data_IF_222623270676
#
_entry.id   IF_222623270676
#
_cell.length_a   1.000
_cell.length_b   1.000
_cell.length_c   1.000
_cell.angle_alpha   90.00
_cell.angle_beta   90.00
_cell.angle_gamma   90.00
#
_symmetry.space_group_name_H-M   'P 1'
#
loop_
_entity.id
_entity.type
_entity.pdbx_description
1 polymer ?
#
# COMPACT_ATOMS: atom_id res chain seq x y z
N UNK A 1 28.42 -37.86 -17.70
CA UNK A 1 28.58 -36.96 -19.00
C UNK A 1 27.17 -35.99 -18.66
N UNK A 2 27.29 -34.36 -19.26
CA UNK A 2 26.53 -33.47 -18.69
C UNK A 2 25.20 -33.46 -19.95
N UNK A 3 24.16 -33.77 -19.59
CA UNK A 3 22.69 -33.42 -20.53
C UNK A 3 22.26 -32.12 -20.11
N UNK A 4 22.77 -31.33 -21.53
CA UNK A 4 22.23 -29.74 -21.09
C UNK A 4 20.74 -29.85 -21.45
N UNK A 5 20.11 -29.21 -20.42
CA UNK A 5 18.96 -28.65 -20.10
C UNK A 5 18.91 -27.86 -21.69
N UNK A 6 18.91 -27.80 -22.72
CA UNK A 6 18.51 -27.02 -23.34
C UNK A 6 16.64 -26.64 -23.07
N UNK A 7 16.75 -25.54 -22.55
CA UNK A 7 15.24 -24.53 -22.01
C UNK A 7 14.87 -23.80 -23.32
N UNK A 8 13.97 -24.81 -23.76
CA UNK A 8 13.37 -23.61 -25.24
C UNK A 8 13.18 -22.34 -24.71
N UNK A 9 13.54 -21.24 -25.85
CA UNK A 9 13.37 -20.23 -25.64
C UNK A 9 12.08 -19.82 -25.71
N UNK A 10 10.62 -19.88 -25.10
CA UNK A 10 9.81 -19.29 -25.01
C UNK A 10 10.31 -17.86 -24.65
N UNK A 11 9.16 -17.41 -26.39
CA UNK A 11 9.28 -15.45 -26.66
C UNK A 11 8.99 -14.69 -25.43
N UNK A 12 10.00 -14.39 -24.45
CA UNK A 12 9.75 -12.98 -23.59
C UNK A 12 9.49 -11.82 -24.39
N UNK A 13 8.30 -11.34 -24.28
CA UNK A 13 7.97 -10.03 -24.92
C UNK A 13 8.64 -9.13 -24.85
N UNK A 14 9.44 -9.14 -26.32
CA UNK A 14 10.67 -8.01 -26.42
C UNK A 14 9.57 -6.52 -26.25
N UNK A 15 10.27 -5.78 -25.25
CA UNK A 15 9.60 -4.03 -25.54
C UNK A 15 10.54 -3.82 -26.71
N UNK A 16 9.17 -3.55 -28.02
CA UNK A 16 9.33 -2.40 -28.53
C UNK A 16 10.44 -2.17 -29.20
N UNK A 17 10.98 -3.18 -30.58
CA UNK A 17 12.01 -2.41 -31.34
C UNK A 17 11.08 -0.81 -31.97
N UNK A 18 12.41 -0.04 -32.48
CA UNK A 18 12.06 1.04 -32.49
C UNK A 18 11.59 1.18 -33.88
N UNK A 19 10.79 2.42 -34.31
CA UNK A 19 9.75 2.82 -35.48
C UNK A 19 8.99 4.48 -35.01
N UNK A 20 10.01 5.19 -35.91
CA UNK A 20 9.45 6.46 -36.68
C UNK A 20 8.65 7.54 -35.72
N UNK A 21 9.05 8.26 -35.75
CA UNK A 21 8.84 9.62 -35.16
C UNK A 21 7.36 10.17 -35.30
N UNK A 22 6.00 10.39 -34.35
CA UNK A 22 4.83 10.84 -34.35
C UNK A 22 5.33 12.47 -33.24
N UNK A 23 5.60 13.44 -34.38
CA UNK A 23 5.60 15.07 -34.35
C UNK A 23 4.55 15.20 -33.30
N UNK A 24 4.11 15.48 -32.51
CA UNK A 24 2.69 16.69 -31.84
C UNK A 24 3.20 16.18 -29.73
N UNK A 25 4.06 16.79 -29.36
CA UNK A 25 3.55 16.90 -27.80
C UNK A 25 3.58 17.99 -27.50
N UNK A 26 2.88 19.61 -28.37
CA UNK A 26 2.78 20.89 -28.40
C UNK A 26 1.56 21.00 -27.43
N UNK A 27 2.09 21.75 -25.99
CA UNK A 27 1.35 22.74 -25.13
C UNK A 27 0.31 22.12 -24.89
N UNK A 28 0.10 21.90 -23.44
CA UNK A 28 -0.55 22.29 -22.39
C UNK A 28 0.60 22.56 -20.49
N UNK A 29 0.31 23.42 -20.37
CA UNK A 29 0.18 24.19 -18.97
C UNK A 29 1.32 23.10 -17.86
N UNK A 30 1.97 24.23 -17.31
CA UNK A 30 3.15 23.95 -15.85
C UNK A 30 2.91 22.91 -15.32
N UNK A 31 1.55 22.19 -14.77
CA UNK A 31 0.90 21.04 -14.17
C UNK A 31 1.41 19.73 -14.32
N UNK A 32 1.34 19.38 -16.40
CA UNK A 32 0.78 17.72 -16.93
C UNK A 32 2.49 17.33 -17.08
N UNK A 33 3.20 16.85 -16.43
CA UNK A 33 4.39 15.99 -16.95
C UNK A 33 4.72 15.05 -17.63
N UNK A 34 4.42 14.98 -18.93
CA UNK A 34 4.04 13.95 -19.88
C UNK A 34 5.02 13.13 -19.06
N UNK A 35 4.98 11.90 -18.89
CA UNK A 35 5.76 10.87 -18.61
C UNK A 35 5.92 10.00 -19.84
N UNK A 36 6.86 10.67 -20.61
CA UNK A 36 7.87 10.34 -21.75
C UNK A 36 7.34 8.56 -21.65
N UNK A 37 7.05 7.96 -22.52
CA UNK A 37 7.06 6.26 -22.19
C UNK A 37 8.70 5.73 -22.23
N UNK A 38 9.19 6.61 -22.77
CA UNK A 38 11.01 6.44 -22.68
C UNK A 38 11.30 6.55 -21.68
N UNK A 39 11.39 7.23 -20.54
CA UNK A 39 11.94 7.79 -19.41
C UNK A 39 12.03 6.69 -18.28
N UNK A 40 13.16 5.84 -18.55
CA UNK A 40 13.53 4.69 -17.40
C UNK A 40 13.72 5.04 -16.13
N UNK A 41 13.15 4.71 -15.04
CA UNK A 41 12.58 4.84 -13.30
C UNK A 41 13.47 3.64 -12.70
N UNK A 42 14.23 4.03 -12.22
CA UNK A 42 15.50 2.54 -10.73
C UNK A 42 14.42 2.59 -10.18
N UNK A 43 14.96 0.96 -9.50
CA UNK A 43 13.86 0.27 -8.16
C UNK A 43 13.86 0.55 -7.19
N UNK A 44 14.67 2.34 -7.12
CA UNK A 44 14.16 2.81 -5.54
C UNK A 44 12.78 3.94 -6.07
N UNK A 45 12.06 3.96 -6.86
CA UNK A 45 11.22 4.49 -6.63
C UNK A 45 9.88 3.77 -6.24
N UNK A 46 10.23 1.94 -6.34
CA UNK A 46 9.48 1.22 -6.47
C UNK A 46 9.46 0.74 -4.93
N UNK A 47 8.54 0.11 -4.14
CA UNK A 47 8.34 -0.42 -2.30
C UNK A 47 9.49 -1.91 -3.29
N UNK A 48 10.03 -1.98 -1.78
CA UNK A 48 10.75 -3.33 -1.98
C UNK A 48 9.63 -4.54 -1.82
N UNK A 49 8.89 -4.75 -1.68
CA UNK A 49 7.88 -5.48 -2.44
C UNK A 49 7.21 -5.66 -3.38
N UNK A 50 7.11 -4.51 -3.95
CA UNK A 50 7.48 -4.38 -5.52
C UNK A 50 8.36 -5.03 -6.28
N UNK A 51 9.37 -5.28 -6.42
CA UNK A 51 10.11 -5.53 -6.54
C UNK A 51 10.96 -7.01 -6.31
N UNK A 52 10.82 -8.13 -7.94
CA UNK A 52 10.87 -9.52 -7.57
C UNK A 52 12.81 -9.78 -7.67
N UNK A 53 13.25 -10.34 -6.57
CA UNK A 53 14.40 -10.64 -6.46
C UNK A 53 14.94 -12.13 -6.82
N UNK A 54 13.51 -12.84 -6.56
CA UNK A 54 13.57 -14.16 -6.84
C UNK A 54 12.53 -15.11 -7.37
N UNK A 55 12.85 -15.66 -8.09
CA UNK A 55 11.74 -16.78 -8.43
C UNK A 55 11.44 -18.25 -8.39
N UNK A 56 10.29 -18.46 -7.79
CA UNK A 56 9.46 -19.87 -7.41
C UNK A 56 8.78 -20.63 -7.97
N UNK A 57 9.48 -22.23 -8.60
CA UNK A 57 8.90 -23.00 -9.30
C UNK A 57 8.15 -23.93 -7.93
N UNK A 58 7.01 -24.84 -8.32
CA UNK A 58 6.43 -25.62 -7.55
C UNK A 58 6.60 -26.92 -8.31
N UNK A 59 7.35 -28.02 -7.79
CA UNK A 59 7.15 -29.12 -8.70
C UNK A 59 6.43 -29.93 -7.69
N UNK A 60 5.49 -30.67 -8.59
CA UNK A 60 4.14 -31.52 -8.16
C UNK A 60 4.83 -32.59 -7.59
N UNK A 61 5.40 -33.44 -8.38
CA UNK A 61 6.11 -34.71 -8.27
C UNK A 61 6.93 -34.73 -6.74
N UNK A 62 7.55 -33.49 -6.56
CA UNK A 62 8.21 -33.75 -5.64
C UNK A 62 7.92 -33.24 -3.98
N UNK A 63 6.73 -32.50 -4.39
CA UNK A 63 5.97 -31.79 -3.30
C UNK A 63 6.42 -30.33 -3.32
N UNK A 64 7.82 -29.86 -3.73
CA UNK A 64 8.82 -28.98 -3.19
C UNK A 64 8.81 -27.34 -4.00
N UNK A 65 8.64 -26.56 -2.95
CA UNK A 65 8.85 -24.95 -4.13
C UNK A 65 10.27 -24.93 -4.08
N UNK A 66 10.69 -24.97 -5.05
CA UNK A 66 12.86 -24.66 -5.34
C UNK A 66 12.51 -22.74 -5.97
N UNK A 67 13.11 -22.23 -5.02
CA UNK A 67 13.37 -21.01 -5.11
C UNK A 67 14.39 -20.53 -5.60
N UNK A 68 15.14 -19.59 -6.26
CA UNK A 68 15.88 -18.83 -7.24
C UNK A 68 16.33 -18.21 -7.68
N UNK A 69 17.60 -17.02 -7.11
CA UNK A 69 17.96 -15.65 -7.17
C UNK A 69 17.75 -15.38 -9.18
N UNK A 70 17.20 -14.02 -9.31
CA UNK A 70 17.00 -13.96 -10.59
C UNK A 70 18.62 -12.98 -10.97
N UNK A 71 19.19 -12.99 -11.91
CA UNK A 71 20.06 -12.51 -12.53
C UNK A 71 19.65 -11.11 -12.76
N UNK A 72 18.45 -10.80 -13.25
CA UNK A 72 18.47 -9.11 -13.35
C UNK A 72 16.94 -9.14 -12.43
N UNK A 73 16.68 -8.27 -11.60
CA UNK A 73 15.81 -8.04 -10.54
C UNK A 73 14.00 -7.41 -11.87
N UNK A 74 12.97 -7.90 -11.47
CA UNK A 74 11.85 -7.74 -12.68
C UNK A 74 10.57 -7.15 -11.25
N UNK A 75 9.75 -6.23 -12.23
CA UNK A 75 9.21 -5.60 -10.99
C UNK A 75 7.39 -6.14 -11.18
N UNK A 76 6.85 -6.46 -9.93
CA UNK A 76 5.71 -7.18 -9.88
C UNK A 76 4.39 -6.89 -11.35
N UNK A 77 3.37 -7.19 -11.74
CA UNK A 77 2.64 -6.94 -12.65
C UNK A 77 1.67 -5.99 -11.57
N UNK A 78 1.68 -4.56 -12.59
CA UNK A 78 1.27 -3.46 -12.28
C UNK A 78 2.09 -2.69 -11.03
N UNK A 79 3.00 -3.21 -10.84
CA UNK A 79 3.72 -2.04 -9.81
C UNK A 79 4.09 -0.71 -10.64
N UNK A 80 3.33 0.32 -10.14
CA UNK A 80 3.86 1.42 -10.26
C UNK A 80 4.83 2.24 -9.20
N UNK A 81 5.54 3.55 -10.11
CA UNK A 81 6.57 4.27 -8.91
C UNK A 81 5.74 4.51 -8.11
N UNK A 82 5.98 4.90 -7.00
CA UNK A 82 4.84 5.76 -5.94
C UNK A 82 6.60 6.61 -5.15
N UNK A 83 7.31 6.34 -5.13
CA UNK A 83 8.50 6.93 -4.26
C UNK A 83 8.81 8.15 -5.26
N UNK A 84 8.57 9.22 -5.00
CA UNK A 84 9.30 10.53 -5.46
C UNK A 84 9.72 11.14 -4.20
N UNK A 85 11.21 11.78 -4.67
CA UNK A 85 11.90 12.62 -3.59
C UNK A 85 11.36 13.48 -3.98
N UNK A 86 11.16 14.49 -3.28
CA UNK A 86 10.92 15.99 -3.39
C UNK A 86 9.42 16.52 -3.12
N UNK A 87 8.76 15.24 -3.23
CA UNK A 87 6.98 15.44 -3.13
C UNK A 87 6.55 15.39 -1.49
N UNK A 88 5.93 16.49 -1.23
CA UNK A 88 5.02 16.34 0.27
C UNK A 88 4.56 14.89 0.37
N UNK A 89 4.88 15.16 1.81
CA UNK A 89 4.37 13.60 2.33
C UNK A 89 3.20 13.31 2.13
N UNK A 90 1.91 14.61 2.52
CA UNK A 90 0.42 14.65 2.01
C UNK A 90 0.24 13.56 0.84
N UNK A 91 1.33 13.89 -0.40
CA UNK A 91 1.22 13.52 -1.99
C UNK A 91 1.45 12.00 -2.17
N UNK A 92 3.00 11.88 -1.13
CA UNK A 92 3.43 10.53 -1.33
C UNK A 92 3.52 9.56 -0.38
N UNK A 93 2.47 9.63 0.40
CA UNK A 93 2.02 8.65 1.56
C UNK A 93 1.26 7.57 1.08
N UNK A 94 2.02 6.58 0.96
CA UNK A 94 0.91 5.19 1.02
C UNK A 94 -0.14 5.18 2.21
N UNK A 95 -0.02 5.56 3.31
CA UNK A 95 -0.86 5.40 4.40
C UNK A 95 -1.88 6.06 3.98
N UNK A 96 -2.91 5.86 2.72
CA UNK A 96 -4.45 6.37 2.45
C UNK A 96 -4.50 6.46 4.35
N UNK A 97 -4.95 7.62 4.74
CA UNK A 97 -5.63 7.53 5.73
C UNK A 97 -7.18 7.46 5.60
N UNK A 98 -7.56 6.44 5.25
CA UNK A 98 -9.46 6.07 4.53
C UNK A 98 -10.07 6.80 5.49
N UNK A 99 -10.51 7.74 4.68
CA UNK A 99 -11.43 8.95 5.49
C UNK A 99 -12.55 8.35 5.94
N UNK A 100 -13.02 8.47 7.08
CA UNK A 100 -14.42 7.10 7.83
C UNK A 100 -15.42 7.60 6.88
N UNK A 101 -16.48 6.86 6.40
CA UNK A 101 -17.63 7.67 5.98
C UNK A 101 -18.24 8.16 6.88
N UNK A 102 -19.73 9.11 6.93
CA UNK A 102 -19.85 10.11 7.89
C UNK A 102 -20.91 9.25 8.71
N UNK A 103 -21.57 8.01 8.36
CA UNK A 103 -22.36 7.28 8.64
C UNK A 103 -21.16 6.32 10.04
N UNK A 104 -19.69 5.69 9.81
CA UNK A 104 -19.13 5.42 10.52
C UNK A 104 -18.88 6.60 11.73
N UNK A 105 -18.11 7.58 11.25
CA UNK A 105 -18.13 9.09 12.27
C UNK A 105 -19.19 9.49 13.11
N UNK A 106 -20.68 9.09 12.67
CA UNK A 106 -21.47 9.78 13.35
C UNK A 106 -21.98 8.59 14.20
N UNK A 107 -21.62 6.86 13.61
CA UNK A 107 -22.18 5.92 14.84
C UNK A 107 -20.57 6.23 16.10
N UNK A 108 -19.78 6.14 15.96
CA UNK A 108 -18.30 6.59 17.08
C UNK A 108 -19.05 7.39 17.65
N UNK A 109 -19.02 8.72 17.25
CA UNK A 109 -19.24 10.36 18.26
C UNK A 109 -20.79 9.74 18.96
N UNK A 110 -21.82 9.13 18.88
CA UNK A 110 -22.75 8.55 19.48
C UNK A 110 -22.33 7.80 20.67
N UNK A 111 -21.80 6.64 20.44
CA UNK A 111 -20.63 5.42 21.20
C UNK A 111 -20.16 6.45 22.26
N UNK A 112 -19.77 7.55 22.18
CA UNK A 112 -18.55 7.83 22.86
C UNK A 112 -19.09 8.92 24.26
N UNK A 113 -20.17 9.50 23.09
CA UNK A 113 -20.81 9.94 23.72
C UNK A 113 -21.69 9.42 25.26
N UNK A 114 -22.55 7.98 24.31
CA UNK A 114 -23.22 7.19 25.49
C UNK A 114 -22.48 6.93 26.74
N UNK A 115 -21.01 6.63 26.38
CA UNK A 115 -20.00 5.77 26.93
C UNK A 115 -19.40 7.09 28.31
N UNK A 116 -19.71 8.35 27.65
CA UNK A 116 -19.38 9.08 28.91
C UNK A 116 -20.32 9.44 29.48
N UNK A 117 -21.55 9.42 29.23
CA UNK A 117 -23.19 9.58 30.07
C UNK A 117 -22.78 8.67 31.02
N UNK A 118 -23.10 7.36 30.42
CA UNK A 118 -23.13 5.85 31.88
C UNK A 118 -22.25 6.39 32.94
N UNK A 119 -20.50 7.02 32.86
CA UNK A 119 -19.24 7.28 33.70
C UNK A 119 -19.89 8.05 34.33
N UNK A 120 -20.73 9.13 33.89
CA UNK A 120 -20.85 10.40 34.44
C UNK A 120 -22.33 9.94 35.51
N UNK A 121 -22.99 9.10 34.83
CA UNK A 121 -24.24 8.85 35.99
C UNK A 121 -23.69 7.79 37.12
N UNK A 122 -23.04 7.07 36.69
CA UNK A 122 -22.20 6.18 38.15
C UNK A 122 -21.17 6.93 39.23
N UNK A 123 -20.62 8.02 38.45
CA UNK A 123 -19.84 8.64 39.34
C UNK A 123 -20.79 9.79 40.35
N UNK A 124 -21.72 10.17 39.69
CA UNK A 124 -22.56 10.89 40.29
C UNK A 124 -23.47 10.41 41.35
N UNK A 125 -24.05 9.38 40.92
CA UNK A 125 -24.67 8.22 42.15
C UNK A 125 -23.62 7.90 43.75
N UNK A 126 -22.54 7.52 43.01
CA UNK A 126 -21.39 7.02 44.15
C UNK A 126 -21.42 7.89 44.96
N UNK A 127 -21.31 9.94 44.59
CA UNK A 127 -20.78 10.88 45.09
C UNK A 127 -21.96 10.78 46.12
N UNK A 128 -23.43 10.91 45.78
CA UNK A 128 -24.76 10.91 46.44
C UNK A 128 -24.61 9.73 47.42
N UNK A 129 -24.55 8.80 47.41
CA UNK A 129 -24.59 7.01 48.25
C UNK A 129 -23.42 7.66 49.30
N UNK A 130 -22.34 8.04 48.86
CA UNK A 130 -21.38 8.17 50.08
C UNK A 130 -21.78 9.58 50.97
N UNK A 131 -22.41 10.56 50.38
CA UNK A 131 -22.45 11.39 51.12
C UNK A 131 -23.98 11.09 51.93
N UNK A 132 -25.06 10.45 51.83
CA UNK A 132 -26.06 9.97 52.42
C UNK A 132 -25.56 9.00 53.41
N UNK A 133 -24.59 7.93 53.56
CA UNK A 133 -24.00 7.08 54.13
C UNK A 133 -23.71 7.88 55.37
N UNK A 134 -22.77 8.85 55.24
CA UNK A 134 -22.31 9.47 56.60
C UNK A 134 -22.92 10.41 57.26
N UNK A 135 -24.24 10.65 56.64
CA UNK A 135 -25.58 11.62 57.18
C UNK A 135 -26.36 10.72 58.23
N UNK A 136 -26.63 9.62 57.88
CA UNK A 136 -27.56 8.39 58.89
C UNK A 136 -26.89 7.60 60.26
N UNK A 137 -25.89 8.61 60.89
CA UNK A 137 -25.60 8.05 61.86
C UNK A 137 -25.56 8.72 62.93
N UNK A 138 -26.38 10.11 62.97
CA UNK A 138 -27.07 10.91 64.25
C UNK A 138 -27.96 10.39 64.73
#
# INVERSE_FOLDING_TARGET
MRDIFHIEKEQIPRYLKTGDVDEKCSLHSFSDVCMYAYAPVCERHFKDNEVLYRTTFYNESTGETLSTPLKKPRLKENAVPNIFPGCPTYLSSSTFTIRQSPSKKRRRLGQDQIERFIIESLNSKQNYDSKIAFTNFN
#
